data_IF_247611929194
#
_entry.id   IF_247611929194
#
_cell.length_a   1.000
_cell.length_b   1.000
_cell.length_c   1.000
_cell.angle_alpha   90.00
_cell.angle_beta   90.00
_cell.angle_gamma   90.00
#
_symmetry.space_group_name_H-M   'P 1'
#
loop_
_entity.id
_entity.type
_entity.pdbx_description
1 polymer ?
#
# COMPACT_ATOMS: atom_id res chain seq x y z
N UNK A 1 29.92 -12.99 19.50
CA UNK A 1 28.68 -13.29 18.45
C UNK A 1 28.99 -12.39 17.17
N UNK A 2 29.16 -13.23 16.19
CA UNK A 2 29.49 -12.81 14.72
C UNK A 2 27.87 -12.36 14.51
N UNK A 3 27.11 -11.24 14.43
CA UNK A 3 25.49 -10.62 13.80
C UNK A 3 25.54 -11.65 12.71
N UNK A 4 23.90 -11.97 12.50
CA UNK A 4 23.76 -12.55 11.23
C UNK A 4 23.67 -11.77 10.53
N UNK A 5 24.35 -12.12 9.29
CA UNK A 5 24.72 -11.76 7.69
C UNK A 5 23.49 -11.62 7.12
N UNK A 6 22.39 -12.87 7.61
CA UNK A 6 21.12 -12.58 6.77
C UNK A 6 19.76 -11.71 7.73
N UNK A 7 18.95 -11.08 6.99
CA UNK A 7 17.72 -10.29 7.82
C UNK A 7 17.25 -11.57 8.03
N UNK A 8 16.81 -12.75 7.85
CA UNK A 8 16.03 -13.86 7.85
C UNK A 8 16.41 -14.43 9.21
N UNK A 9 17.90 -14.49 9.19
CA UNK A 9 18.99 -15.17 10.71
C UNK A 9 18.01 -14.36 11.75
N UNK A 10 18.28 -12.87 11.16
CA UNK A 10 18.32 -11.50 12.40
C UNK A 10 16.72 -11.63 13.40
N UNK A 11 16.28 -12.03 12.44
CA UNK A 11 14.77 -11.93 12.83
C UNK A 11 14.36 -13.18 13.75
N UNK A 12 15.03 -14.39 13.71
CA UNK A 12 14.72 -15.78 13.99
C UNK A 12 15.31 -15.70 15.72
N UNK A 13 16.56 -15.17 15.51
CA UNK A 13 17.71 -15.25 16.54
C UNK A 13 17.08 -13.46 17.32
N UNK A 14 16.04 -12.72 16.70
CA UNK A 14 15.64 -11.72 17.68
C UNK A 14 14.12 -12.74 18.04
N UNK A 15 13.70 -13.10 17.63
CA UNK A 15 12.34 -14.37 18.24
C UNK A 15 13.04 -14.87 19.03
N UNK A 16 13.98 -15.85 19.24
CA UNK A 16 14.45 -16.89 20.55
C UNK A 16 15.22 -15.83 21.40
N UNK A 17 15.68 -14.72 21.38
CA UNK A 17 16.22 -13.98 22.59
C UNK A 17 14.95 -12.95 23.42
N UNK A 18 13.73 -13.17 23.13
CA UNK A 18 12.59 -12.99 23.73
C UNK A 18 11.81 -11.58 23.55
N UNK A 19 12.30 -10.51 22.36
CA UNK A 19 12.15 -9.69 22.11
C UNK A 19 10.63 -8.85 21.91
N UNK A 20 10.23 -7.75 22.12
CA UNK A 20 9.03 -7.51 22.09
C UNK A 20 7.73 -7.62 20.38
N UNK A 21 6.68 -7.64 21.02
CA UNK A 21 5.74 -8.28 19.86
C UNK A 21 5.61 -7.11 18.47
N UNK A 22 5.76 -6.00 19.32
CA UNK A 22 5.83 -4.29 18.42
C UNK A 22 7.14 -5.03 17.11
N UNK A 23 8.33 -5.22 18.06
CA UNK A 23 8.95 -5.20 16.19
C UNK A 23 9.17 -6.65 15.58
N UNK A 24 8.34 -7.71 16.28
CA UNK A 24 7.87 -9.21 15.84
C UNK A 24 7.11 -8.83 14.65
N UNK A 25 6.16 -8.00 14.35
CA UNK A 25 4.96 -7.24 13.45
C UNK A 25 6.10 -6.12 12.46
N UNK A 26 6.83 -5.53 12.84
CA UNK A 26 7.89 -4.87 12.18
C UNK A 26 8.43 -5.62 11.33
N UNK A 27 8.90 -6.61 11.61
CA UNK A 27 9.74 -7.26 10.97
C UNK A 27 8.92 -8.21 9.45
N UNK A 28 7.97 -8.80 10.41
CA UNK A 28 7.09 -9.64 9.32
C UNK A 28 6.20 -8.70 8.54
N UNK A 29 6.54 -7.07 7.92
CA UNK A 29 5.71 -6.18 7.41
C UNK A 29 7.03 -6.55 5.96
N UNK A 30 8.47 -7.50 5.78
CA UNK A 30 9.09 -7.58 5.28
C UNK A 30 10.72 -6.71 5.50
N UNK A 31 11.65 -6.71 4.56
CA UNK A 31 12.88 -6.17 4.55
C UNK A 31 12.98 -4.88 3.82
N UNK A 32 13.17 -3.97 4.54
CA UNK A 32 13.54 -2.47 3.85
C UNK A 32 14.72 -2.45 4.77
N UNK A 33 14.96 -0.46 4.38
CA UNK A 33 16.31 -0.63 5.02
C UNK A 33 16.08 -0.24 6.80
N UNK A 34 15.08 0.61 6.95
CA UNK A 34 14.52 0.95 8.24
C UNK A 34 14.00 -0.66 8.96
N UNK A 35 13.72 -1.41 8.77
CA UNK A 35 13.50 -2.59 9.53
C UNK A 35 15.02 -3.87 9.97
N UNK A 36 15.95 -3.51 8.53
CA UNK A 36 17.34 -3.83 8.88
C UNK A 36 17.89 -2.94 10.27
N UNK A 37 18.04 -1.65 10.18
CA UNK A 37 18.40 -0.39 10.91
C UNK A 37 17.58 -1.31 12.74
N UNK A 38 16.57 -0.99 12.41
CA UNK A 38 16.08 -1.66 13.98
C UNK A 38 16.14 -2.98 14.27
N UNK A 39 16.35 -4.19 13.41
CA UNK A 39 16.59 -5.36 13.92
C UNK A 39 17.97 -5.57 14.33
N UNK A 40 19.13 -4.74 13.78
CA UNK A 40 20.59 -4.38 14.04
C UNK A 40 20.45 -4.00 15.04
N UNK A 41 19.44 -2.64 15.87
CA UNK A 41 20.12 -2.10 16.93
C UNK A 41 19.24 -3.02 18.11
N UNK A 42 18.09 -3.17 18.15
CA UNK A 42 17.59 -4.38 18.91
C UNK A 42 18.58 -5.41 19.59
N UNK A 43 19.11 -6.40 18.30
CA UNK A 43 19.90 -7.37 18.34
C UNK A 43 21.24 -7.02 19.27
N UNK A 44 21.73 -5.74 18.64
CA UNK A 44 22.62 -5.45 19.66
C UNK A 44 22.23 -4.82 21.11
N UNK A 45 21.04 -4.64 21.20
CA UNK A 45 20.85 -4.12 22.34
C UNK A 45 20.44 -5.48 23.43
N UNK A 46 20.05 -6.11 22.83
CA UNK A 46 19.72 -7.70 23.65
C UNK A 46 21.63 -8.66 23.61
N UNK A 47 22.27 -7.84 23.12
CA UNK A 47 23.74 -8.53 23.00
C UNK A 47 24.59 -7.72 24.13
N UNK A 48 24.27 -6.60 24.96
CA UNK A 48 24.79 -5.75 25.26
C UNK A 48 24.41 -5.59 27.06
N UNK A 49 25.10 -6.43 27.61
CA UNK A 49 25.10 -6.31 29.07
C UNK A 49 25.46 -4.85 29.17
N UNK A 50 25.16 -3.78 30.23
CA UNK A 50 25.10 -2.33 29.79
C UNK A 50 26.45 -1.81 30.10
N UNK A 51 26.90 -0.62 28.75
CA UNK A 51 28.06 -0.23 29.50
C UNK A 51 27.86 0.77 27.94
N UNK A 52 27.83 2.23 28.31
CA UNK A 52 27.68 3.24 27.63
C UNK A 52 28.08 3.20 25.75
N UNK A 53 26.83 4.53 25.19
CA UNK A 53 26.77 5.02 24.54
C UNK A 53 28.63 5.47 24.19
N UNK A 54 29.40 5.33 23.03
CA UNK A 54 28.81 6.65 21.99
C UNK A 54 29.04 6.32 20.64
N UNK A 55 28.84 7.34 19.56
CA UNK A 55 29.10 7.46 18.43
C UNK A 55 28.98 6.97 17.15
N UNK A 56 28.14 7.82 16.07
CA UNK A 56 28.09 7.80 14.81
C UNK A 56 29.51 6.97 14.03
N UNK A 57 29.54 6.30 13.07
CA UNK A 57 30.30 5.78 11.90
C UNK A 57 29.67 5.60 10.70
N UNK A 58 29.57 6.71 9.65
CA UNK A 58 29.34 6.39 8.16
C UNK A 58 30.13 5.19 8.17
N UNK A 59 29.41 4.12 7.31
CA UNK A 59 30.50 3.32 6.15
C UNK A 59 29.26 2.47 5.60
N UNK A 60 29.50 3.20 4.53
CA UNK A 60 28.52 2.46 2.61
C UNK A 60 29.53 1.46 2.22
N UNK A 61 28.82 0.17 2.53
CA UNK A 61 29.74 -0.74 1.75
C UNK A 61 27.96 -1.47 1.10
N UNK A 62 27.92 -1.14 -0.38
CA UNK A 62 27.24 -1.55 -1.18
C UNK A 62 27.91 -2.69 -1.73
N UNK A 63 27.04 -4.36 -1.30
CA UNK A 63 27.83 -5.51 -1.46
C UNK A 63 26.66 -5.69 -2.30
N UNK A 64 26.37 -5.36 -3.64
CA UNK A 64 25.40 -7.03 -4.27
C UNK A 64 25.29 -7.87 -4.29
N UNK A 65 24.37 -8.80 -3.66
CA UNK A 65 24.35 -10.06 -3.66
C UNK A 65 22.84 -10.77 -3.99
N UNK A 66 23.14 -11.11 -5.77
CA UNK A 66 22.16 -11.62 -6.60
C UNK A 66 21.24 -12.44 -5.78
N UNK A 67 20.38 -12.25 -5.68
CA UNK A 67 18.91 -12.61 -4.75
C UNK A 67 18.48 -13.31 -6.19
N UNK A 68 18.23 -14.94 -6.04
CA UNK A 68 17.46 -15.92 -7.29
C UNK A 68 16.02 -15.43 -7.29
N UNK A 69 15.62 -15.24 -8.49
CA UNK A 69 14.63 -14.50 -9.35
C UNK A 69 12.94 -15.21 -9.05
N UNK A 70 12.48 -15.06 -8.10
CA UNK A 70 11.25 -15.58 -7.81
C UNK A 70 10.49 -15.47 -9.29
N UNK A 71 9.50 -16.03 -9.21
CA UNK A 71 8.62 -16.58 -10.56
C UNK A 71 8.27 -15.06 -11.31
N UNK A 72 8.46 -15.12 -12.61
CA UNK A 72 8.20 -13.63 -13.47
C UNK A 72 6.77 -12.76 -12.84
N UNK A 73 6.85 -11.99 -12.00
CA UNK A 73 5.59 -10.73 -11.58
C UNK A 73 5.64 -10.41 -13.38
N UNK A 74 4.48 -10.32 -13.39
CA UNK A 74 3.23 -9.76 -14.47
C UNK A 74 4.53 -8.47 -14.74
N UNK A 75 4.95 -8.33 -16.21
CA UNK A 75 6.12 -6.95 -16.37
C UNK A 75 5.03 -6.08 -16.55
N UNK A 76 5.21 -4.72 -15.71
CA UNK A 76 4.52 -3.58 -15.79
C UNK A 76 4.26 -3.29 -16.66
N UNK A 77 2.81 -3.21 -17.44
CA UNK A 77 2.37 -2.67 -18.84
C UNK A 77 2.62 -1.43 -19.33
N UNK A 78 2.11 -1.12 -18.36
CA UNK A 78 2.10 0.35 -17.84
C UNK A 78 2.81 1.91 -17.61
N UNK A 79 4.30 1.56 -17.84
CA UNK A 79 5.40 2.15 -16.68
C UNK A 79 5.71 3.58 -17.19
N UNK A 80 4.76 3.94 -18.44
CA UNK A 80 4.35 5.40 -19.05
C UNK A 80 3.35 5.99 -18.76
N UNK A 81 2.03 5.72 -17.98
CA UNK A 81 1.23 6.17 -17.62
C UNK A 81 1.33 7.71 -17.25
N UNK A 82 0.68 8.79 -17.59
CA UNK A 82 0.56 9.41 -17.20
C UNK A 82 -0.35 9.97 -15.95
N UNK A 83 -0.68 9.09 -15.94
CA UNK A 83 -1.39 9.08 -14.05
C UNK A 83 -0.43 8.51 -13.08
N UNK A 84 0.85 8.46 -13.64
CA UNK A 84 2.21 7.75 -12.10
C UNK A 84 2.57 9.34 -12.02
N UNK A 85 2.71 10.25 -13.01
CA UNK A 85 3.56 11.48 -12.32
C UNK A 85 2.77 12.39 -10.93
N UNK A 86 1.39 12.53 -11.05
CA UNK A 86 1.30 13.37 -10.07
C UNK A 86 0.56 12.19 -8.64
N UNK A 87 1.08 11.21 -8.94
CA UNK A 87 0.85 10.12 -7.88
C UNK A 87 2.27 10.13 -7.10
N UNK A 88 3.53 10.10 -7.68
CA UNK A 88 5.12 9.99 -7.37
C UNK A 88 4.72 11.42 -6.69
N UNK A 89 4.41 12.71 -7.31
CA UNK A 89 4.74 14.20 -6.60
C UNK A 89 3.77 13.80 -5.14
N UNK A 90 2.87 13.58 -5.20
CA UNK A 90 2.04 13.07 -4.15
C UNK A 90 2.91 12.63 -3.08
N UNK A 91 2.94 11.18 -3.46
CA UNK A 91 4.10 10.54 -2.71
C UNK A 91 5.36 11.04 -2.21
N UNK A 92 6.04 12.14 -2.44
CA UNK A 92 7.34 13.02 -2.38
C UNK A 92 6.49 13.84 -1.62
N UNK A 93 5.45 14.29 -1.59
CA UNK A 93 5.33 15.73 -0.60
C UNK A 93 4.62 14.87 0.77
N UNK A 94 4.07 13.33 0.26
CA UNK A 94 3.52 13.52 1.56
C UNK A 94 4.98 12.77 2.24
N UNK A 95 5.69 12.40 1.67
CA UNK A 95 6.95 11.71 2.56
C UNK A 95 8.02 12.72 3.02
N UNK A 96 7.94 13.76 2.12
CA UNK A 96 8.74 14.71 2.60
C UNK A 96 8.03 15.54 4.04
N UNK A 97 7.00 15.89 3.92
CA UNK A 97 5.93 16.76 5.15
C UNK A 97 6.59 15.35 6.54
N UNK A 98 5.93 13.90 6.23
CA UNK A 98 6.15 13.28 7.50
C UNK A 98 7.65 12.90 7.78
N UNK A 99 8.77 13.05 7.12
CA UNK A 99 9.94 12.99 7.56
C UNK A 99 10.55 15.00 8.28
N UNK A 100 9.85 15.92 7.68
CA UNK A 100 9.93 17.02 8.55
C UNK A 100 9.27 17.19 9.90
N UNK A 101 8.14 16.66 10.11
CA UNK A 101 7.36 16.65 11.12
C UNK A 101 7.97 15.57 11.84
N UNK A 102 8.66 14.59 11.68
CA UNK A 102 9.72 13.39 12.51
C UNK A 102 10.71 14.47 13.26
N UNK A 103 11.30 15.05 12.30
CA UNK A 103 12.43 15.80 12.78
C UNK A 103 12.39 16.76 13.60
N UNK A 104 10.99 17.25 13.41
CA UNK A 104 10.31 18.55 14.26
C UNK A 104 9.79 17.91 16.23
N UNK A 105 9.70 16.51 15.61
CA UNK A 105 8.81 16.14 17.00
C UNK A 105 10.28 16.42 18.37
N UNK A 106 10.99 16.23 17.97
CA UNK A 106 12.49 15.82 18.75
C UNK A 106 13.03 17.29 19.16
N UNK A 107 12.53 18.88 18.95
CA UNK A 107 12.30 20.07 19.41
C UNK A 107 12.42 19.99 20.62
N UNK A 108 13.60 20.94 21.38
CA UNK A 108 13.13 21.27 22.43
C UNK A 108 11.75 22.48 22.77
N UNK A 109 11.24 22.49 24.24
CA UNK A 109 9.78 23.28 24.51
C UNK A 109 8.73 23.08 23.55
N UNK A 110 8.96 22.34 22.51
CA UNK A 110 7.42 21.49 22.02
C UNK A 110 6.29 21.23 23.22
N UNK A 111 5.31 22.09 23.33
CA UNK A 111 4.38 21.59 23.62
C UNK A 111 3.90 20.26 23.74
N UNK A 112 3.39 19.62 24.43
CA UNK A 112 2.40 18.20 24.28
C UNK A 112 1.31 18.37 23.72
N UNK A 113 0.56 19.39 23.50
CA UNK A 113 -0.52 19.45 22.76
C UNK A 113 -0.03 19.32 21.24
N UNK A 114 1.02 20.01 21.28
CA UNK A 114 1.62 20.26 19.41
C UNK A 114 1.84 18.61 19.37
N UNK A 115 3.04 18.67 20.18
CA UNK A 115 3.86 17.19 19.30
C UNK A 115 1.97 16.30 19.43
N UNK A 116 1.68 15.81 20.02
CA UNK A 116 0.23 14.91 19.28
C UNK A 116 -0.56 15.44 18.68
N UNK A 117 -0.39 16.74 18.03
CA UNK A 117 -1.32 17.19 16.75
C UNK A 117 0.03 16.53 15.93
N UNK A 118 0.97 16.19 15.67
CA UNK A 118 2.18 16.01 14.82
C UNK A 118 1.93 14.71 14.69
N UNK A 119 1.84 13.93 16.07
CA UNK A 119 2.21 12.63 16.12
C UNK A 119 1.24 12.36 15.02
N UNK A 120 -0.45 12.71 15.42
CA UNK A 120 -1.52 12.31 14.59
C UNK A 120 -1.60 12.58 13.04
N UNK A 121 -1.13 13.33 12.81
CA UNK A 121 -0.59 13.85 11.29
C UNK A 121 0.75 13.14 10.35
N UNK A 122 1.54 12.76 11.63
CA UNK A 122 2.29 11.70 10.86
C UNK A 122 1.50 10.01 11.11
N UNK A 123 0.37 10.02 11.29
CA UNK A 123 0.03 8.55 11.16
C UNK A 123 -0.92 8.54 9.76
N UNK A 124 -1.56 9.48 9.75
CA UNK A 124 -2.52 10.12 8.45
C UNK A 124 -1.47 10.06 7.07
N UNK A 125 -0.13 10.65 7.37
CA UNK A 125 0.65 10.55 6.18
C UNK A 125 0.90 9.16 5.55
N UNK A 126 1.56 8.54 6.43
CA UNK A 126 1.62 6.89 6.84
C UNK A 126 0.56 6.48 6.06
N UNK A 127 -0.42 6.54 6.36
CA UNK A 127 -1.89 5.92 5.71
C UNK A 127 -1.67 6.60 4.36
N UNK A 128 -2.17 7.40 3.91
CA UNK A 128 -1.66 8.02 3.02
C UNK A 128 -0.81 7.84 1.61
N UNK A 129 0.63 7.24 2.29
CA UNK A 129 1.45 6.85 1.51
C UNK A 129 1.10 5.73 1.39
N UNK A 130 0.83 4.47 1.96
CA UNK A 130 0.38 2.90 1.88
C UNK A 130 -0.92 3.55 0.56
N UNK A 131 -2.04 4.10 0.91
CA UNK A 131 -2.90 3.97 -0.36
C UNK A 131 -2.35 4.51 -1.39
N UNK A 132 -1.39 5.78 -1.90
CA UNK A 132 -0.47 6.25 -2.93
C UNK A 132 -0.12 5.14 -3.64
N UNK A 133 0.75 4.02 -2.77
CA UNK A 133 1.37 2.76 -3.00
C UNK A 133 0.30 2.30 -3.83
N UNK A 134 -0.47 1.90 -3.54
CA UNK A 134 -1.45 0.66 -3.42
C UNK A 134 -2.10 1.56 -4.86
N UNK A 135 -2.30 2.58 -5.16
CA UNK A 135 -3.19 3.05 -6.35
C UNK A 135 -1.91 3.33 -7.69
N UNK A 136 -0.18 3.37 -7.08
CA UNK A 136 0.60 3.36 -7.78
C UNK A 136 0.52 1.96 -8.58
N UNK A 137 1.11 0.86 -7.65
CA UNK A 137 0.75 -0.70 -7.96
C UNK A 137 -0.19 -0.60 -9.00
N UNK A 138 -1.70 -0.20 -8.44
CA UNK A 138 -2.95 -0.24 -9.48
C UNK A 138 -2.73 0.19 -11.29
N UNK A 139 -2.13 1.42 -11.08
CA UNK A 139 -1.66 1.43 -12.19
C UNK A 139 -0.88 1.24 -13.14
N UNK A 140 0.12 0.32 -13.03
CA UNK A 140 1.42 -0.32 -13.29
C UNK A 140 0.76 -1.59 -13.60
N UNK A 141 0.03 -1.81 -12.67
CA UNK A 141 -0.70 -3.29 -13.68
C UNK A 141 -2.19 -3.17 -14.51
N UNK A 142 -2.87 -1.85 -14.06
CA UNK A 142 -4.13 -2.18 -15.19
C UNK A 142 -4.46 -0.66 -15.61
N UNK A 143 -3.23 0.12 -15.76
CA UNK A 143 -3.42 1.48 -16.57
C UNK A 143 -4.56 2.46 -15.97
N UNK A 144 -4.56 2.40 -14.70
CA UNK A 144 -5.87 3.24 -14.38
C UNK A 144 -5.47 3.59 -12.76
N UNK A 145 -6.29 4.08 -12.52
CA UNK A 145 -6.36 4.33 -10.55
C UNK A 145 -7.59 3.59 -10.50
N UNK A 146 -7.38 2.89 -9.44
CA UNK A 146 -7.72 2.29 -8.46
C UNK A 146 -9.59 2.98 -8.55
N UNK A 147 -11.08 2.36 -8.74
CA UNK A 147 -11.96 3.01 -8.92
C UNK A 147 -13.16 1.65 -9.48
N UNK A 148 -14.32 2.30 -9.41
CA UNK A 148 -15.25 1.65 -10.17
C UNK A 148 -14.86 2.04 -11.93
N UNK A 149 -15.08 1.02 -12.46
CA UNK A 149 -14.43 0.75 -14.09
C UNK A 149 -16.15 1.13 -14.51
N UNK A 150 -16.05 2.18 -15.52
CA UNK A 150 -17.38 2.37 -16.26
C UNK A 150 -17.86 1.11 -16.59
N UNK A 151 -19.01 0.70 -16.83
CA UNK A 151 -19.55 -0.57 -17.65
C UNK A 151 -19.09 -0.94 -19.03
N UNK A 152 -18.79 0.29 -19.77
CA UNK A 152 -18.02 0.09 -21.19
C UNK A 152 -16.71 -0.86 -20.80
N UNK A 153 -16.44 -0.52 -19.92
CA UNK A 153 -14.68 -1.59 -19.86
C UNK A 153 -14.45 -2.17 -18.44
N UNK A 154 -15.78 -2.98 -18.42
CA UNK A 154 -15.64 -4.25 -17.88
C UNK A 154 -15.81 -5.43 -18.53
N UNK A 155 -14.62 -6.36 -18.87
CA UNK A 155 -14.54 -7.19 -19.69
C UNK A 155 -14.85 -8.32 -18.74
N UNK A 156 -14.47 -8.53 -17.57
CA UNK A 156 -14.88 -9.80 -16.69
C UNK A 156 -16.05 -10.41 -16.27
N UNK A 157 -16.16 -11.61 -16.89
CA UNK A 157 -17.58 -12.07 -16.87
C UNK A 157 -18.37 -11.90 -15.25
N UNK A 158 -16.96 -12.66 -14.27
CA UNK A 158 -17.48 -12.81 -13.25
C UNK A 158 -17.81 -11.08 -12.33
N UNK A 159 -17.65 -10.03 -12.82
CA UNK A 159 -17.76 -8.56 -12.37
C UNK A 159 -19.27 -8.14 -12.87
N UNK A 160 -19.21 -8.75 -14.41
CA UNK A 160 -20.63 -8.24 -15.12
C UNK A 160 -22.02 -9.31 -14.57
N UNK A 161 -21.63 -10.62 -14.37
CA UNK A 161 -22.52 -10.85 -13.76
C UNK A 161 -23.27 -10.14 -12.21
N UNK A 162 -22.47 -10.10 -11.52
CA UNK A 162 -22.39 -9.32 -10.20
C UNK A 162 -22.61 -7.90 -10.12
N UNK A 163 -22.92 -7.09 -11.37
CA UNK A 163 -23.33 -5.22 -11.81
C UNK A 163 -24.26 -5.72 -11.93
N UNK A 164 -24.63 -6.95 -13.00
CA UNK A 164 -26.10 -6.82 -13.64
C UNK A 164 -27.28 -7.66 -12.39
N UNK A 165 -26.64 -7.99 -11.44
CA UNK A 165 -27.73 -8.79 -10.31
C UNK A 165 -27.81 -7.30 -9.65
N UNK A 166 -27.03 -6.24 -9.28
CA UNK A 166 -27.19 -5.00 -8.48
C UNK A 166 -27.65 -4.08 -9.13
N UNK A 167 -27.78 -4.00 -10.82
CA UNK A 167 -28.23 -3.21 -11.46
C UNK A 167 -29.80 -3.94 -11.35
N UNK A 168 -30.26 -4.87 -11.51
CA UNK A 168 -31.87 -5.30 -11.49
C UNK A 168 -32.33 -5.24 -10.07
N UNK A 169 -31.42 -5.74 -9.17
CA UNK A 169 -32.14 -4.97 -7.94
C UNK A 169 -32.19 -3.45 -7.89
N UNK A 170 -30.94 -2.56 -7.98
CA UNK A 170 -31.50 -1.40 -8.13
C UNK A 170 -33.26 -0.47 -8.93
N UNK A 171 -32.96 -1.38 -10.27
CA UNK A 171 -33.92 -1.01 -11.23
C UNK A 171 -35.65 -1.57 -10.70
N UNK A 172 -35.33 -2.66 -9.54
CA UNK A 172 -36.54 -2.73 -8.89
C UNK A 172 -36.83 -2.14 -7.69
N UNK A 173 -36.27 -1.23 -7.12
CA UNK A 173 -36.27 -0.59 -6.50
C UNK A 173 -36.56 0.82 -6.43
N UNK A 174 -35.53 1.48 -7.93
CA UNK A 174 -36.62 2.59 -8.40
C UNK A 174 -37.74 2.51 -8.94
N UNK A 175 -38.40 1.47 -9.63
CA UNK A 175 -39.46 1.43 -9.99
C UNK A 175 -40.88 1.55 -8.80
N UNK A 176 -40.37 1.34 -7.63
CA UNK A 176 -41.61 1.50 -6.45
C UNK A 176 -41.04 3.42 -5.69
N UNK A 177 -40.41 3.97 -6.56
CA UNK A 177 -40.31 4.89 -5.76
C UNK A 177 -40.27 5.91 -7.53
N UNK A 178 -41.98 6.69 -7.70
CA UNK A 178 -41.97 7.60 -8.77
C UNK A 178 -40.79 8.94 -8.88
N UNK A 179 -40.38 9.19 -7.58
CA UNK A 179 -39.81 10.38 -8.02
C UNK A 179 -38.35 10.24 -8.48
N UNK A 180 -37.82 8.90 -8.38
CA UNK A 180 -36.42 8.12 -9.20
C UNK A 180 -36.92 8.04 -10.62
N UNK A 181 -38.36 8.00 -10.98
CA UNK A 181 -38.34 7.19 -12.63
C UNK A 181 -37.40 8.04 -13.56
N UNK A 182 -37.42 8.95 -13.78
CA UNK A 182 -35.63 9.89 -14.63
C UNK A 182 -34.55 8.54 -14.86
N UNK A 183 -34.39 8.17 -13.63
CA UNK A 183 -33.17 6.72 -13.38
C UNK A 183 -33.48 5.56 -14.23
N UNK A 184 -34.71 5.34 -13.97
CA UNK A 184 -34.73 3.59 -15.42
C UNK A 184 -34.29 3.96 -16.52
N UNK A 185 -34.44 4.40 -17.10
CA UNK A 185 -33.88 4.83 -18.62
C UNK A 185 -32.70 4.44 -18.54
N UNK A 186 -31.84 4.88 -17.97
CA UNK A 186 -30.17 4.63 -17.50
C UNK A 186 -30.24 3.43 -17.15
N UNK A 187 -30.92 2.62 -16.23
CA UNK A 187 -30.65 1.17 -15.49
C UNK A 187 -30.73 0.15 -16.69
N UNK A 188 -32.18 0.26 -17.36
CA UNK A 188 -32.61 -0.61 -18.54
C UNK A 188 -31.27 -0.71 -19.34
N UNK A 189 -30.55 0.36 -19.69
CA UNK A 189 -29.37 0.72 -21.05
C UNK A 189 -28.37 0.28 -20.35
N UNK A 190 -28.25 0.04 -19.18
CA UNK A 190 -26.86 -0.33 -18.23
C UNK A 190 -26.75 -1.77 -18.33
N UNK A 191 -28.41 -2.84 -17.92
CA UNK A 191 -28.81 -3.91 -18.08
C UNK A 191 -28.65 -4.54 -19.18
N UNK A 192 -29.12 -3.91 -20.26
CA UNK A 192 -28.86 -4.51 -21.89
C UNK A 192 -27.80 -4.63 -22.16
N UNK A 193 -26.50 -3.45 -21.89
CA UNK A 193 -25.14 -3.43 -22.23
C UNK A 193 -24.11 -4.53 -21.82
N UNK A 194 -24.83 -4.83 -20.55
CA UNK A 194 -24.12 -6.44 -19.35
C UNK A 194 -24.85 -7.35 -20.17
N UNK A 195 -26.14 -7.35 -20.44
CA UNK A 195 -26.13 -8.93 -20.98
C UNK A 195 -26.21 -8.89 -22.65
N UNK A 196 -25.68 -8.07 -23.42
CA UNK A 196 -24.96 -8.67 -24.16
C UNK A 196 -23.61 -8.53 -24.39
N UNK A 197 -22.81 -8.44 -23.48
CA UNK A 197 -21.30 -8.42 -23.06
C UNK A 197 -21.56 -10.16 -22.63
N UNK A 198 -22.30 -10.55 -21.69
CA UNK A 198 -22.76 -12.14 -21.67
C UNK A 198 -23.31 -12.88 -22.21
N UNK A 199 -23.86 -12.61 -23.32
CA UNK A 199 -23.96 -13.28 -24.22
C UNK A 199 -22.65 -14.02 -25.27
N UNK A 200 -22.64 -15.25 -25.06
CA UNK A 200 -21.53 -15.64 -26.01
C UNK A 200 -21.91 -15.98 -27.41
N UNK A 201 -21.02 -15.06 -28.30
CA UNK A 201 -21.13 -14.70 -29.34
C UNK A 201 -21.08 -16.27 -29.92
N UNK A 202 -22.03 -16.78 -31.21
CA UNK A 202 -21.31 -18.32 -31.68
C UNK A 202 -20.86 -18.11 -32.53
N UNK A 203 -19.55 -19.12 -32.14
CA UNK A 203 -18.26 -19.38 -33.47
C UNK A 203 -18.99 -19.84 -34.09
N UNK A 204 -18.72 -19.30 -35.74
CA UNK A 204 -19.13 -19.84 -36.73
C UNK A 204 -17.68 -20.06 -37.04
#
# INVERSE_FOLDING_TARGET
>A
MSLPTSFAAGVALHKQLGGSDVYQQLFALGETSYSRQVLARELKALTIVPTAMPAIALETAIVQETVPTPPAALVPTHTASPLLLPLREQLKACRDERSLLHAQLSAPRLSQKDRGKMALRICLLTDQVVQLLSAEAHVLTHGRLPGPLALADVEEAGELRRRLDNLISLRAKVRRRPERAAELPGLEADIHLIREKLTPVPRV
#
